data_IF_646083710911
#
_entry.id   IF_646083710911
#
_cell.length_a   1.000
_cell.length_b   1.000
_cell.length_c   1.000
_cell.angle_alpha   90.00
_cell.angle_beta   90.00
_cell.angle_gamma   90.00
#
_symmetry.space_group_name_H-M   'P 1'
#
loop_
_entity.id
_entity.type
_entity.pdbx_description
1 polymer ?
#
# COMPACT_ATOMS: atom_id res chain seq x y z
N UNK A 1 -23.61 -10.13 -15.72
CA UNK A 1 -24.09 -9.81 -16.58
C UNK A 1 -24.31 -7.95 -16.92
N UNK A 2 -22.98 -7.30 -17.31
CA UNK A 2 -23.05 -6.22 -16.73
C UNK A 2 -24.49 -5.32 -17.47
N UNK A 3 -24.88 -3.80 -16.50
CA UNK A 3 -25.39 -3.20 -17.40
C UNK A 3 -24.45 -2.62 -18.91
N UNK A 4 -25.16 -2.68 -19.90
CA UNK A 4 -23.98 -2.77 -20.96
C UNK A 4 -24.75 -0.67 -21.05
N UNK A 5 -23.41 0.05 -21.32
CA UNK A 5 -23.17 1.24 -21.89
C UNK A 5 -24.34 1.66 -22.30
N UNK A 6 -24.80 2.97 -21.57
CA UNK A 6 -25.90 4.22 -21.86
C UNK A 6 -24.88 5.26 -22.97
N UNK A 7 -23.73 4.97 -23.43
CA UNK A 7 -22.93 5.60 -23.78
C UNK A 7 -21.93 5.63 -25.04
N UNK A 8 -22.41 4.27 -25.66
CA UNK A 8 -21.37 4.58 -26.56
C UNK A 8 -19.89 3.86 -27.10
N UNK A 9 -19.05 3.66 -25.97
CA UNK A 9 -17.86 3.20 -26.70
C UNK A 9 -17.70 1.64 -26.92
N UNK A 10 -16.35 1.03 -27.37
CA UNK A 10 -16.17 -0.22 -27.74
C UNK A 10 -16.04 -1.15 -26.64
N UNK A 11 -17.30 -2.33 -26.43
CA UNK A 11 -17.27 -2.98 -24.88
C UNK A 11 -16.04 -3.33 -25.03
N UNK A 12 -15.22 -3.58 -25.59
CA UNK A 12 -13.90 -4.10 -24.99
C UNK A 12 -12.98 -2.77 -24.67
N UNK A 13 -12.84 -2.00 -25.19
CA UNK A 13 -12.39 -0.85 -24.20
C UNK A 13 -12.78 -0.70 -22.66
N UNK A 14 -14.31 -0.30 -23.14
CA UNK A 14 -14.81 -0.50 -21.61
C UNK A 14 -14.59 -1.11 -20.39
N UNK A 15 -14.59 -2.70 -20.69
CA UNK A 15 -13.82 -3.39 -19.97
C UNK A 15 -12.62 -3.15 -19.65
N UNK A 16 -11.53 -3.15 -20.08
CA UNK A 16 -9.94 -2.91 -20.11
C UNK A 16 -10.08 -1.47 -18.70
N UNK A 17 -10.72 -0.43 -18.97
CA UNK A 17 -10.84 0.44 -18.54
C UNK A 17 -11.35 0.36 -16.91
N UNK A 18 -12.86 -0.49 -16.74
CA UNK A 18 -13.29 -1.25 -15.85
C UNK A 18 -12.23 -1.64 -15.22
N UNK A 19 -11.44 -2.40 -15.24
CA UNK A 19 -10.65 -3.31 -15.08
C UNK A 19 -9.40 -3.22 -13.99
N UNK A 20 -9.25 -1.55 -14.69
CA UNK A 20 -7.97 -0.98 -14.09
C UNK A 20 -8.68 0.33 -13.33
N UNK A 21 -9.82 0.66 -13.31
CA UNK A 21 -10.54 1.39 -12.12
C UNK A 21 -10.91 0.82 -10.96
N UNK A 22 -11.00 -0.54 -11.26
CA UNK A 22 -11.80 -1.24 -10.28
C UNK A 22 -10.26 -1.88 -9.36
N UNK A 23 -9.53 -2.42 -10.12
CA UNK A 23 -7.94 -2.35 -9.10
C UNK A 23 -7.35 -1.56 -8.40
N UNK A 24 -7.49 0.16 -8.88
CA UNK A 24 -7.20 1.04 -8.23
C UNK A 24 -7.57 0.99 -6.99
N UNK A 25 -9.53 1.39 -7.29
CA UNK A 25 -10.33 1.16 -6.16
C UNK A 25 -10.33 0.58 -4.85
N UNK A 26 -10.20 -0.77 -5.39
CA UNK A 26 -9.74 -2.21 -4.16
C UNK A 26 -8.40 -1.64 -3.38
N UNK A 27 -7.07 -1.12 -4.41
CA UNK A 27 -5.70 -0.61 -3.70
C UNK A 27 -5.75 0.61 -2.82
N UNK A 28 -7.06 1.52 -3.41
CA UNK A 28 -7.20 2.40 -2.63
C UNK A 28 -8.01 2.00 -1.10
N UNK A 29 -8.74 1.17 -1.11
CA UNK A 29 -8.98 0.36 0.22
C UNK A 29 -9.73 1.05 1.39
N UNK A 30 -10.73 2.51 0.67
CA UNK A 30 -11.33 3.26 2.16
C UNK A 30 -12.52 2.96 1.86
N UNK A 31 -13.32 2.14 2.14
CA UNK A 31 -14.24 1.57 2.71
C UNK A 31 -14.92 2.42 3.88
N UNK A 32 -14.99 3.58 4.51
CA UNK A 32 -15.37 4.76 5.16
C UNK A 32 -15.89 5.66 4.14
N UNK A 33 -15.45 5.52 2.88
CA UNK A 33 -16.32 6.45 1.08
C UNK A 33 -16.93 5.93 0.40
N UNK A 34 -17.87 6.29 0.00
CA UNK A 34 -18.78 5.36 -1.15
C UNK A 34 -18.24 5.12 -2.15
N UNK A 35 -18.14 4.23 -2.45
CA UNK A 35 -17.24 3.25 -3.72
C UNK A 35 -18.17 4.34 -5.24
N UNK A 36 -16.54 4.84 -5.69
CA UNK A 36 -16.81 5.58 -7.12
C UNK A 36 -17.31 4.32 -8.18
N UNK A 37 -17.99 5.28 -9.32
CA UNK A 37 -18.15 4.68 -10.25
C UNK A 37 -17.24 5.09 -11.67
N UNK A 38 -17.29 4.21 -12.72
CA UNK A 38 -16.21 4.31 -13.86
C UNK A 38 -17.32 4.52 -14.84
N UNK A 39 -17.67 5.80 -15.60
CA UNK A 39 -18.32 5.89 -16.82
C UNK A 39 -17.86 6.01 -17.87
N UNK A 40 -17.11 5.40 -18.36
CA UNK A 40 -16.69 5.39 -20.61
C UNK A 40 -17.75 5.53 -21.08
N UNK A 41 -16.78 6.77 -21.57
CA UNK A 41 -18.15 7.77 -22.55
C UNK A 41 -17.75 8.10 -23.95
N UNK A 42 -18.32 8.12 -25.36
CA UNK A 42 -17.82 8.60 -26.64
C UNK A 42 -17.95 9.75 -26.87
N UNK A 43 -17.63 10.76 -25.47
CA UNK A 43 -17.89 12.53 -26.09
C UNK A 43 -16.26 13.00 -26.95
N UNK A 44 -16.54 13.85 -28.05
CA UNK A 44 -15.17 13.89 -28.37
C UNK A 44 -14.50 15.22 -27.64
N UNK A 45 -15.21 15.69 -26.12
CA UNK A 45 -14.83 16.57 -25.30
C UNK A 45 -13.92 16.17 -24.48
N UNK A 46 -14.68 14.75 -23.65
CA UNK A 46 -14.61 14.34 -22.46
C UNK A 46 -12.95 13.40 -22.36
N UNK A 47 -12.17 14.19 -21.59
CA UNK A 47 -10.92 13.69 -21.15
C UNK A 47 -11.27 12.29 -20.05
N UNK A 48 -10.39 12.63 -19.05
CA UNK A 48 -10.93 12.22 -17.74
C UNK A 48 -11.18 13.33 -17.06
N UNK A 49 -12.64 13.19 -16.10
CA UNK A 49 -13.06 14.11 -14.94
C UNK A 49 -13.99 13.17 -14.10
N UNK A 50 -13.95 14.15 -12.37
CA UNK A 50 -14.83 13.77 -11.52
C UNK A 50 -15.68 14.30 -10.96
N UNK A 51 -17.22 13.56 -11.11
CA UNK A 51 -18.13 14.68 -10.69
C UNK A 51 -19.49 13.82 -9.60
N UNK A 52 -19.20 14.24 -8.23
CA UNK A 52 -20.86 13.15 -7.65
C UNK A 52 -19.35 11.79 -6.90
N UNK A 53 -19.86 11.24 -7.59
CA UNK A 53 -19.32 9.60 -7.27
C UNK A 53 -19.06 8.75 -8.63
N UNK A 54 -18.89 9.63 -9.77
CA UNK A 54 -18.46 9.11 -11.18
C UNK A 54 -17.46 9.29 -11.21
N UNK A 55 -16.72 8.83 -11.76
CA UNK A 55 -14.99 9.18 -12.93
C UNK A 55 -15.80 8.64 -14.30
N UNK A 56 -15.37 9.74 -14.73
CA UNK A 56 -15.73 9.84 -16.42
C UNK A 56 -14.70 9.61 -16.99
N UNK A 57 -14.64 8.85 -17.93
CA UNK A 57 -13.52 8.68 -19.30
C UNK A 57 -13.54 8.78 -20.27
N UNK A 58 -13.33 9.60 -21.12
CA UNK A 58 -13.23 9.31 -22.71
C UNK A 58 -12.64 8.31 -23.74
N UNK A 59 -13.22 7.90 -24.90
CA UNK A 59 -13.19 6.74 -25.19
C UNK A 59 -11.85 7.31 -26.48
N UNK A 60 -11.79 8.45 -26.27
CA UNK A 60 -10.74 9.98 -27.13
C UNK A 60 -9.25 9.79 -25.91
N UNK A 61 -9.36 9.65 -24.59
CA UNK A 61 -8.17 9.66 -24.11
C UNK A 61 -7.81 8.29 -23.33
N UNK A 62 -8.63 7.40 -23.64
CA UNK A 62 -8.20 5.84 -23.77
C UNK A 62 -7.09 5.85 -25.29
N UNK A 63 -7.88 6.48 -25.77
CA UNK A 63 -6.93 6.07 -27.61
C UNK A 63 -5.67 6.45 -26.94
N UNK A 64 -5.60 7.60 -26.38
CA UNK A 64 -4.31 8.44 -26.28
C UNK A 64 -3.58 7.70 -25.28
N UNK A 65 -4.21 6.76 -24.54
CA UNK A 65 -3.26 6.05 -23.75
C UNK A 65 -2.43 4.88 -24.23
N UNK A 66 -3.72 4.52 -25.32
CA UNK A 66 -3.48 3.11 -26.33
C UNK A 66 -2.14 3.77 -27.17
N UNK A 67 -1.54 4.87 -27.04
CA UNK A 67 -0.94 5.43 -28.13
C UNK A 67 0.90 5.29 -27.39
N UNK A 68 1.04 5.05 -26.06
CA UNK A 68 1.87 4.49 -25.17
C UNK A 68 2.61 3.47 -25.21
N UNK A 69 1.75 2.82 -26.16
CA UNK A 69 2.36 1.20 -26.72
C UNK A 69 2.71 -0.28 -25.41
N UNK A 70 4.01 0.13 -25.13
CA UNK A 70 3.73 -1.16 -24.17
C UNK A 70 3.28 -0.43 -22.46
N UNK A 71 3.70 1.40 -22.25
CA UNK A 71 2.82 1.62 -21.41
C UNK A 71 1.60 2.06 -21.32
N UNK A 72 0.93 1.68 -22.25
CA UNK A 72 -0.66 2.07 -22.48
C UNK A 72 -1.42 1.96 -20.84
N UNK A 73 -1.18 0.48 -20.72
CA UNK A 73 -2.40 0.58 -19.54
C UNK A 73 -1.59 1.46 -18.36
N UNK A 74 -0.25 1.57 -18.43
CA UNK A 74 0.30 2.41 -17.07
C UNK A 74 -0.21 3.90 -17.62
N UNK A 75 -0.41 4.59 -18.52
CA UNK A 75 -0.87 5.55 -18.92
C UNK A 75 -2.49 5.76 -18.44
N UNK A 76 -3.40 4.66 -18.71
CA UNK A 76 -4.26 4.50 -18.60
C UNK A 76 -4.73 4.59 -16.78
N UNK A 77 -4.05 3.94 -16.27
CA UNK A 77 -3.38 3.94 -14.41
C UNK A 77 -3.56 5.39 -14.10
N UNK A 78 -2.33 6.28 -14.58
CA UNK A 78 -2.19 7.47 -14.39
C UNK A 78 -3.16 8.14 -14.16
N UNK A 79 -3.94 7.95 -15.28
CA UNK A 79 -5.18 9.43 -15.51
C UNK A 79 -6.29 8.93 -14.61
N UNK A 80 -6.25 7.86 -14.65
CA UNK A 80 -7.70 6.99 -14.00
C UNK A 80 -6.87 7.51 -12.32
N UNK A 81 -5.99 7.11 -11.70
CA UNK A 81 -5.73 7.43 -10.23
C UNK A 81 -5.83 8.65 -9.80
N UNK A 82 -5.32 10.07 -11.01
CA UNK A 82 -5.44 11.13 -11.01
C UNK A 82 -6.59 11.85 -10.36
N UNK A 83 -7.94 11.12 -11.03
CA UNK A 83 -9.66 11.31 -11.07
C UNK A 83 -9.88 11.12 -9.79
N UNK A 84 -9.25 9.72 -9.37
CA UNK A 84 -9.57 8.69 -7.96
C UNK A 84 -9.50 10.23 -7.08
N UNK A 85 -8.09 10.43 -6.66
CA UNK A 85 -7.63 11.24 -5.67
C UNK A 85 -7.76 12.16 -5.55
N UNK A 86 -8.62 13.17 -6.72
CA UNK A 86 -9.86 14.15 -6.34
C UNK A 86 -11.24 14.01 -5.85
N UNK A 87 -11.53 12.83 -5.95
CA UNK A 87 -12.63 12.30 -5.64
C UNK A 87 -12.43 11.78 -4.12
N UNK A 88 -11.09 10.96 -3.61
CA UNK A 88 -10.94 10.29 -2.18
C UNK A 88 -10.42 11.81 -0.98
N UNK A 89 -9.45 13.04 -1.81
CA UNK A 89 -9.41 13.84 -1.57
C UNK A 89 -9.93 15.06 -1.34
N UNK A 90 -11.88 14.81 -1.69
CA UNK A 90 -12.48 16.08 -1.94
C UNK A 90 -11.57 17.11 -2.27
N UNK A 91 -10.84 17.42 -3.37
CA UNK A 91 -10.65 18.07 -4.40
C UNK A 91 -11.73 18.81 -5.20
N UNK A 92 -12.73 20.22 -4.73
CA UNK A 92 -14.08 20.77 -5.58
C UNK A 92 -13.68 21.39 -6.77
N UNK A 93 -12.05 21.86 -7.07
CA UNK A 93 -12.12 22.57 -8.00
C UNK A 93 -12.94 22.88 -9.66
N UNK A 94 -13.41 21.84 -10.01
CA UNK A 94 -14.46 21.69 -11.21
C UNK A 94 -15.69 22.22 -11.12
N UNK A 95 -15.75 22.11 -9.86
CA UNK A 95 -17.67 22.32 -8.92
C UNK A 95 -17.25 24.10 -8.53
N UNK A 96 -16.82 24.44 -7.98
CA UNK A 96 -16.61 25.74 -7.43
C UNK A 96 -16.35 26.57 -8.13
N UNK A 97 -15.15 26.71 -9.01
CA UNK A 97 -14.06 27.67 -10.29
C UNK A 97 -15.39 27.76 -11.47
N UNK A 98 -16.08 26.52 -11.63
CA UNK A 98 -16.85 26.96 -13.21
C UNK A 98 -17.96 27.67 -12.72
N UNK A 99 -18.40 27.91 -11.42
CA UNK A 99 -19.57 27.95 -11.20
C UNK A 99 -19.72 29.71 -10.58
N UNK A 100 -18.92 29.86 -10.24
CA UNK A 100 -18.60 30.91 -8.82
C UNK A 100 -17.35 32.14 -9.42
N UNK A 101 -16.33 32.07 -10.46
CA UNK A 101 -15.06 32.99 -10.21
C UNK A 101 -14.75 33.53 -11.25
N UNK A 102 -15.37 33.13 -12.81
CA UNK A 102 -15.07 33.84 -13.56
C UNK A 102 -14.96 35.08 -13.88
N UNK A 103 -13.21 35.60 -13.52
CA UNK A 103 -13.10 37.37 -13.85
C UNK A 103 -13.15 38.14 -12.55
N UNK A 104 -12.70 37.44 -11.05
CA UNK A 104 -12.61 38.05 -9.43
C UNK A 104 -10.96 38.68 -9.29
N UNK A 105 -10.74 39.36 -8.79
CA UNK A 105 -9.18 39.51 -7.84
C UNK A 105 -9.35 37.87 -6.77
N UNK A 106 -10.01 37.33 -6.48
CA UNK A 106 -10.20 35.80 -5.34
C UNK A 106 -9.35 34.30 -5.98
N UNK A 107 -8.55 35.14 -7.55
CA UNK A 107 -8.39 34.17 -8.53
C UNK A 107 -6.85 33.78 -8.08
N UNK A 108 -5.98 34.51 -7.25
CA UNK A 108 -4.14 33.95 -7.02
C UNK A 108 -4.72 33.02 -5.82
N UNK A 109 -5.34 33.50 -4.81
CA UNK A 109 -5.28 32.22 -3.62
C UNK A 109 -6.02 30.88 -3.63
N UNK A 110 -7.51 31.24 -4.96
CA UNK A 110 -8.07 30.17 -5.17
C UNK A 110 -6.44 29.26 -6.43
N UNK A 111 -5.95 29.86 -7.01
CA UNK A 111 -4.80 29.12 -8.13
C UNK A 111 -4.15 28.21 -7.42
N UNK A 112 -3.73 28.80 -5.80
CA UNK A 112 -2.49 28.54 -5.45
C UNK A 112 -2.85 26.54 -4.54
N UNK A 113 -3.77 26.77 -4.01
CA UNK A 113 -4.92 25.32 -3.83
C UNK A 113 -5.17 24.42 -4.59
N UNK A 114 -5.52 24.97 -6.16
CA UNK A 114 -5.44 24.06 -7.22
C UNK A 114 -4.44 23.64 -7.88
N UNK A 115 -3.63 24.44 -7.43
CA UNK A 115 -1.99 23.86 -8.21
C UNK A 115 -1.75 22.96 -7.13
N UNK A 116 -1.84 22.68 -5.68
CA UNK A 116 -1.76 21.92 -4.83
C UNK A 116 -2.49 20.58 -5.23
N UNK A 117 -3.68 20.77 -4.95
CA UNK A 117 -4.82 19.71 -5.61
C UNK A 117 -4.07 18.85 -6.45
N UNK A 118 -3.80 19.41 -7.95
CA UNK A 118 -3.03 18.68 -8.71
C UNK A 118 -2.04 17.99 -8.77
N UNK A 119 -0.98 18.42 -7.89
CA UNK A 119 0.35 18.15 -7.75
C UNK A 119 0.00 17.21 -6.12
N UNK A 120 -0.61 17.06 -6.06
CA UNK A 120 -1.61 16.18 -4.73
C UNK A 120 -1.82 14.88 -5.55
N UNK A 121 -2.75 15.06 -6.66
CA UNK A 121 -3.52 14.17 -7.59
C UNK A 121 -2.14 13.26 -8.21
N UNK A 122 -0.94 13.82 -8.99
CA UNK A 122 -0.10 13.38 -9.84
C UNK A 122 0.78 12.70 -8.68
N UNK A 123 0.91 12.96 -7.93
CA UNK A 123 1.98 11.95 -6.60
C UNK A 123 1.18 11.03 -5.73
N UNK A 124 -0.03 11.32 -5.09
CA UNK A 124 -0.59 10.54 -4.35
C UNK A 124 -1.43 9.19 -5.60
N UNK A 125 -1.37 9.80 -6.83
CA UNK A 125 -2.44 8.56 -7.73
C UNK A 125 -1.47 7.88 -8.40
N UNK A 126 -0.34 8.53 -8.65
CA UNK A 126 1.42 8.15 -8.72
C UNK A 126 1.16 6.69 -7.34
N UNK A 127 1.25 6.80 -6.35
CA UNK A 127 1.46 6.35 -5.50
C UNK A 127 0.35 4.96 -5.52
N UNK A 128 -1.03 5.11 -5.65
CA UNK A 128 -2.34 4.33 -5.71
C UNK A 128 -1.84 3.23 -6.84
N UNK A 129 -1.43 4.13 -8.29
CA UNK A 129 -1.57 3.10 -9.11
C UNK A 129 -0.30 2.17 -8.77
N UNK A 130 0.57 2.53 -8.33
CA UNK A 130 2.06 1.67 -7.49
C UNK A 130 1.32 0.14 -6.84
N UNK A 131 0.72 0.80 -6.03
CA UNK A 131 0.03 -0.32 -4.66
C UNK A 131 -0.94 -1.36 -5.30
N UNK A 132 -1.70 -0.95 -6.97
CA UNK A 132 -2.56 -1.47 -7.92
C UNK A 132 -1.40 -2.30 -8.65
N UNK A 133 -0.13 -2.32 -8.58
CA UNK A 133 0.72 -2.80 -9.51
C UNK A 133 0.92 -2.21 -10.75
N UNK A 134 1.08 -0.83 -11.08
CA UNK A 134 1.02 -0.07 -12.21
C UNK A 134 2.36 1.02 -11.95
N UNK A 135 3.48 1.11 -13.14
CA UNK A 135 4.28 2.05 -12.96
C UNK A 135 3.73 3.00 -13.44
N UNK A 136 3.61 4.78 -13.24
CA UNK A 136 3.22 5.47 -13.65
C UNK A 136 4.19 6.71 -13.63
N UNK A 137 5.51 6.68 -12.77
CA UNK A 137 6.03 7.52 -12.42
C UNK A 137 7.25 8.36 -14.55
N UNK A 138 7.01 7.09 -14.72
CA UNK A 138 8.02 7.43 -16.26
C UNK A 138 6.67 8.18 -17.32
N UNK A 139 5.49 7.93 -16.93
CA UNK A 139 4.60 8.24 -18.16
C UNK A 139 4.00 9.37 -18.01
N UNK A 140 3.72 10.62 -17.12
CA UNK A 140 3.20 11.22 -16.52
C UNK A 140 4.00 12.50 -17.43
N UNK A 141 5.05 12.70 -17.60
CA UNK A 141 5.33 13.68 -18.26
C UNK A 141 5.02 13.98 -19.71
N UNK A 142 4.95 12.69 -20.35
CA UNK A 142 4.80 12.83 -21.80
C UNK A 142 3.54 12.47 -22.15
N UNK A 143 2.51 12.24 -20.95
CA UNK A 143 1.12 11.93 -21.42
C UNK A 143 0.24 13.35 -21.46
N UNK A 144 1.02 14.16 -20.83
CA UNK A 144 -0.13 15.84 -20.91
C UNK A 144 0.39 16.00 -22.26
N UNK A 145 1.71 16.63 -22.88
CA UNK A 145 1.40 16.93 -24.42
C UNK A 145 0.45 16.17 -25.29
N UNK A 146 0.55 14.82 -24.92
CA UNK A 146 0.34 14.18 -26.24
C UNK A 146 -1.80 14.31 -25.94
N UNK A 147 -2.18 14.36 -25.43
CA UNK A 147 -3.30 14.69 -24.15
C UNK A 147 -3.43 16.16 -25.22
N UNK A 148 -2.67 17.42 -25.31
CA UNK A 148 -3.06 18.52 -25.60
C UNK A 148 -2.99 18.73 -27.41
N UNK A 149 -1.93 17.55 -27.80
CA UNK A 149 -2.21 17.53 -29.15
C UNK A 149 -2.88 16.56 -30.04
N UNK A 150 -3.80 15.64 -29.12
CA UNK A 150 -4.73 14.83 -29.43
C UNK A 150 -6.17 15.80 -29.38
N UNK A 151 -6.47 16.65 -28.83
CA UNK A 151 -7.51 17.72 -28.56
C UNK A 151 -7.31 18.87 -29.40
N UNK A 152 -6.18 19.13 -29.41
CA UNK A 152 -5.53 20.52 -30.42
C UNK A 152 -6.30 21.28 -29.83
N UNK A 153 -5.94 21.36 -28.22
CA UNK A 153 -5.77 22.16 -26.99
C UNK A 153 -4.66 23.42 -27.31
N UNK A 154 -5.09 24.81 -27.04
CA UNK A 154 -4.40 25.63 -26.55
C UNK A 154 -3.22 25.90 -25.43
N UNK A 155 -1.74 26.36 -25.65
CA UNK A 155 -0.86 26.47 -24.85
C UNK A 155 -1.17 27.23 -23.65
N UNK A 156 -1.86 28.43 -23.71
CA UNK A 156 -2.27 29.11 -23.28
C UNK A 156 -4.00 28.94 -22.58
N UNK A 157 -4.64 28.59 -21.87
CA UNK A 157 -5.55 28.02 -21.34
C UNK A 157 -6.55 29.38 -20.10
N UNK A 158 -7.42 30.38 -20.09
CA UNK A 158 -7.64 30.99 -19.30
C UNK A 158 -7.59 30.00 -17.76
N UNK A 159 -7.36 30.52 -17.08
CA UNK A 159 -7.17 30.43 -15.88
C UNK A 159 -6.29 28.69 -15.13
N UNK A 160 -5.50 28.63 -16.77
CA UNK A 160 -4.28 27.50 -16.21
C UNK A 160 -3.17 28.19 -16.30
N UNK A 161 -1.99 27.63 -15.48
CA UNK A 161 -0.40 27.87 -16.24
C UNK A 161 -0.67 27.73 -17.53
N UNK A 162 0.35 27.87 -18.31
CA UNK A 162 0.75 27.93 -19.99
C UNK A 162 1.12 26.28 -19.85
N UNK A 163 1.15 25.79 -20.95
CA UNK A 163 1.38 23.86 -21.15
C UNK A 163 2.95 23.94 -20.38
N UNK A 164 3.92 24.42 -21.19
CA UNK A 164 5.24 24.34 -20.28
C UNK A 164 5.69 24.37 -18.98
N UNK A 165 4.78 25.13 -18.42
CA UNK A 165 4.67 25.22 -16.89
C UNK A 165 3.84 23.79 -16.03
N UNK A 166 2.78 23.47 -16.70
CA UNK A 166 2.30 22.20 -16.19
C UNK A 166 2.85 21.25 -17.11
N UNK A 167 4.02 21.06 -17.74
CA UNK A 167 4.78 19.77 -18.21
C UNK A 167 5.82 19.69 -16.79
N UNK A 168 6.56 20.49 -16.68
CA UNK A 168 7.23 21.19 -15.49
C UNK A 168 7.13 20.81 -14.44
N UNK A 169 5.42 21.04 -13.99
CA UNK A 169 5.02 20.10 -12.42
C UNK A 169 4.71 18.91 -12.65
N UNK A 170 4.24 18.77 -14.18
CA UNK A 170 4.53 16.86 -14.01
C UNK A 170 5.60 16.02 -13.72
N UNK A 171 6.37 16.60 -14.53
CA UNK A 171 8.38 16.24 -14.34
C UNK A 171 8.40 16.02 -12.85
N UNK A 172 8.16 17.16 -12.00
CA UNK A 172 8.78 17.65 -10.49
C UNK A 172 7.53 16.34 -9.99
N UNK A 173 6.38 16.16 -10.15
CA UNK A 173 5.65 15.68 -9.45
C UNK A 173 6.08 13.77 -9.73
N UNK A 174 6.37 13.37 -10.83
CA UNK A 174 7.28 12.23 -11.52
C UNK A 174 8.82 12.09 -10.17
N UNK A 175 9.23 13.02 -10.14
CA UNK A 175 10.56 12.58 -9.68
C UNK A 175 10.32 12.87 -8.30
N UNK A 176 9.19 13.62 -7.34
CA UNK A 176 9.05 14.10 -5.81
C UNK A 176 8.39 11.82 -5.76
N UNK A 177 7.54 11.36 -6.56
CA UNK A 177 7.25 9.80 -6.95
C UNK A 177 7.85 8.87 -6.73
N UNK A 178 8.89 9.34 -7.78
CA UNK A 178 9.85 8.41 -7.32
C UNK A 178 10.99 8.01 -6.54
N UNK A 179 10.79 9.60 -5.95
CA UNK A 179 11.37 9.29 -4.75
C UNK A 179 10.93 8.23 -3.46
N UNK A 180 9.41 8.96 -3.36
CA UNK A 180 8.37 8.27 -2.25
C UNK A 180 8.78 6.45 -2.85
N UNK A 181 8.73 6.13 -3.88
CA UNK A 181 9.17 4.56 -4.60
C UNK A 181 10.44 4.18 -4.17
N UNK A 182 11.36 4.86 -3.97
CA UNK A 182 12.74 4.70 -4.24
C UNK A 182 12.71 4.57 -2.17
N UNK A 183 12.57 5.05 -1.56
CA UNK A 183 12.05 5.01 -0.56
C UNK A 183 11.52 4.29 0.43
N UNK A 184 10.90 3.88 -0.37
CA UNK A 184 9.50 2.37 -0.19
C UNK A 184 10.16 1.16 -0.26
N UNK A 185 10.59 1.15 -2.04
CA UNK A 185 11.34 -0.29 -2.04
C UNK A 185 12.98 -0.54 -0.91
N UNK A 186 13.44 0.93 -0.67
CA UNK A 186 14.40 0.64 0.23
C UNK A 186 14.06 0.38 1.64
N UNK A 187 12.82 0.89 2.48
CA UNK A 187 12.38 0.17 3.61
C UNK A 187 12.06 -1.29 2.95
N UNK A 188 11.67 -1.61 2.07
CA UNK A 188 11.41 -3.16 2.28
C UNK A 188 12.74 -4.10 2.37
N UNK A 189 13.51 -3.50 1.38
CA UNK A 189 15.15 -4.54 1.54
C UNK A 189 15.72 -4.14 3.22
N UNK A 190 15.53 -2.93 3.60
CA UNK A 190 15.75 -3.13 5.73
C UNK A 190 15.35 -4.04 5.73
N UNK A 191 14.06 -4.01 5.92
CA UNK A 191 13.15 -5.55 6.12
C UNK A 191 13.52 -7.04 6.49
N UNK A 192 13.76 -6.76 5.12
CA UNK A 192 14.65 -8.43 4.72
C UNK A 192 16.07 -8.67 5.24
N UNK A 193 16.81 -7.55 5.46
CA UNK A 193 18.25 -6.93 6.23
C UNK A 193 18.05 -6.97 7.80
N UNK A 194 16.96 -6.77 8.44
CA UNK A 194 16.07 -6.90 9.57
C UNK A 194 16.67 -5.90 10.01
N UNK A 195 16.76 -4.25 9.30
CA UNK A 195 17.23 -3.18 10.02
C UNK A 195 15.89 -2.41 10.27
N UNK A 196 14.77 -2.72 11.45
CA UNK A 196 13.36 -2.53 11.11
C UNK A 196 12.81 -1.29 11.63
N UNK A 197 14.30 -0.43 12.52
CA UNK A 197 14.57 0.80 12.86
C UNK A 197 14.57 1.78 11.89
N UNK A 198 15.41 1.54 11.00
CA UNK A 198 15.53 2.24 10.13
C UNK A 198 14.46 2.36 8.42
N UNK A 199 13.95 1.15 8.66
CA UNK A 199 13.00 0.90 7.62
C UNK A 199 11.66 1.29 8.06
N UNK A 200 11.22 1.96 9.57
CA UNK A 200 10.14 2.75 10.06
C UNK A 200 10.98 3.92 9.70
N UNK A 201 11.99 4.64 9.96
CA UNK A 201 12.42 5.88 9.56
C UNK A 201 11.93 5.79 7.90
N UNK A 202 11.86 5.65 6.94
CA UNK A 202 11.98 5.44 6.00
C UNK A 202 10.54 5.32 5.41
N UNK A 203 9.54 4.73 5.91
CA UNK A 203 8.32 4.76 5.81
C UNK A 203 7.41 5.62 6.57
N UNK A 204 8.11 6.13 7.47
CA UNK A 204 7.55 7.56 8.32
C UNK A 204 7.80 8.92 7.03
N UNK A 205 8.75 9.02 6.50
CA UNK A 205 8.98 9.65 5.32
C UNK A 205 7.30 9.71 4.44
N UNK A 206 7.50 8.18 4.03
CA UNK A 206 6.31 8.62 2.85
C UNK A 206 4.77 9.14 3.52
N UNK A 207 4.81 8.55 4.81
CA UNK A 207 3.71 8.78 5.01
C UNK A 207 3.52 10.47 5.72
N UNK A 208 4.66 10.93 5.72
CA UNK A 208 4.69 12.41 6.27
C UNK A 208 4.49 13.63 4.70
N UNK A 209 4.16 12.50 4.12
CA UNK A 209 3.75 13.04 2.45
C UNK A 209 1.89 13.33 2.25
N UNK A 210 1.22 12.77 3.53
CA UNK A 210 -0.03 13.01 3.94
C UNK A 210 -0.91 11.68 3.14
N UNK A 211 -0.07 10.85 2.37
CA UNK A 211 -0.85 9.64 1.58
C UNK A 211 -1.08 8.60 2.65
N UNK A 212 -2.50 8.08 2.94
CA UNK A 212 -2.89 7.66 3.96
C UNK A 212 -3.66 6.53 3.23
N UNK A 213 -3.16 4.91 3.38
CA UNK A 213 -3.95 3.87 2.68
C UNK A 213 -3.84 2.59 3.93
N UNK A 214 -4.95 1.80 4.01
CA UNK A 214 -4.73 0.46 4.89
C UNK A 214 -3.63 0.04 4.66
N UNK A 215 -3.09 -0.37 3.09
CA UNK A 215 -1.67 -0.93 3.20
C UNK A 215 -0.75 -0.24 3.63
N UNK A 216 -0.74 1.00 3.46
CA UNK A 216 0.60 1.72 4.20
C UNK A 216 0.65 1.36 5.65
N UNK A 217 -0.86 1.87 6.23
CA UNK A 217 -0.61 1.42 7.52
C UNK A 217 -0.64 0.96 8.36
N UNK A 218 -0.76 -0.92 7.58
CA UNK A 218 -0.56 -2.21 7.77
C UNK A 218 1.00 -2.66 7.82
N UNK A 219 1.25 -2.25 6.66
CA UNK A 219 2.94 -2.66 6.60
C UNK A 219 3.52 -2.00 7.23
N UNK A 220 3.57 -0.27 7.85
CA UNK A 220 4.37 -0.28 9.09
C UNK A 220 4.21 -0.30 10.16
N UNK A 221 2.67 -0.98 10.76
CA UNK A 221 2.47 -1.83 11.64
C UNK A 221 3.55 -3.39 12.02
N UNK A 222 3.32 -3.84 10.87
CA UNK A 222 3.99 -4.94 10.84
C UNK A 222 5.92 -4.82 10.91
N UNK A 223 6.37 -3.83 10.76
CA UNK A 223 7.52 -3.17 10.63
C UNK A 223 8.30 -2.89 12.59
N UNK A 224 7.09 -2.56 12.83
CA UNK A 224 7.17 -2.13 14.42
C UNK A 224 7.09 -3.69 15.36
N UNK A 225 6.04 -4.69 14.93
CA UNK A 225 6.12 -6.30 15.34
C UNK A 225 7.20 -6.83 15.27
N UNK A 226 7.75 -6.30 13.91
CA UNK A 226 9.03 -7.32 13.87
C UNK A 226 10.32 -6.58 14.48
N UNK A 227 10.56 -5.30 14.65
CA UNK A 227 11.37 -4.75 15.55
C UNK A 227 10.70 -5.08 17.34
N UNK A 228 9.85 -5.40 17.77
CA UNK A 228 9.68 -5.66 19.15
C UNK A 228 9.83 -7.08 19.33
N UNK A 229 9.18 -8.30 18.11
CA UNK A 229 9.99 -9.54 18.41
C UNK A 229 10.98 -9.53 18.89
N UNK A 230 12.21 -8.89 17.84
CA UNK A 230 13.53 -9.17 18.38
C UNK A 230 13.88 -8.39 19.57
N UNK A 231 13.08 -8.22 20.77
CA UNK A 231 13.27 -7.21 22.26
C UNK A 231 12.60 -8.62 23.13
N UNK A 232 12.37 -9.43 22.26
CA UNK A 232 11.57 -10.50 23.00
C UNK A 232 12.76 -11.68 24.25
N UNK A 233 12.93 -11.83 24.70
CA UNK A 233 13.51 -13.44 25.81
C UNK A 233 13.05 -14.63 24.63
N UNK A 234 13.87 -15.12 24.12
CA UNK A 234 13.63 -16.31 23.65
C UNK A 234 12.76 -17.41 23.59
N UNK A 235 12.72 -17.31 24.85
CA UNK A 235 11.65 -18.29 25.97
C UNK A 235 10.20 -17.67 26.21
N UNK A 236 9.85 -16.78 25.97
CA UNK A 236 8.60 -15.87 26.04
C UNK A 236 8.18 -16.41 24.33
N UNK A 237 8.64 -15.97 23.53
CA UNK A 237 7.91 -16.14 22.23
C UNK A 237 8.05 -17.63 21.69
N UNK A 238 7.42 -18.24 21.97
CA UNK A 238 7.49 -19.76 21.66
C UNK A 238 6.92 -20.47 20.20
N UNK A 239 5.77 -19.52 19.74
CA UNK A 239 4.77 -19.35 19.11
C UNK A 239 5.32 -19.00 17.88
N UNK A 240 5.10 -19.11 16.35
CA UNK A 240 5.04 -18.51 15.23
C UNK A 240 4.01 -17.49 14.73
N UNK A 241 4.40 -16.65 14.99
CA UNK A 241 3.17 -15.38 14.34
C UNK A 241 2.66 -15.20 12.91
N UNK A 242 1.61 -15.26 12.50
CA UNK A 242 1.10 -14.78 10.83
C UNK A 242 1.40 -13.27 11.06
N UNK A 243 2.05 -12.65 11.36
CA UNK A 243 2.08 -11.53 10.69
C UNK A 243 2.30 -11.08 9.27
N UNK A 244 1.30 -10.81 8.64
CA UNK A 244 1.24 -10.91 7.61
C UNK A 244 1.88 -9.23 6.94
N UNK A 245 2.77 -9.42 6.35
CA UNK A 245 3.48 -8.49 5.41
C UNK A 245 2.80 -8.93 4.17
N UNK A 246 2.38 -7.68 2.66
CA UNK A 246 2.22 -7.73 1.99
C UNK A 246 3.62 -8.49 0.86
N UNK A 247 3.88 -9.87 0.81
CA UNK A 247 4.80 -10.68 0.35
C UNK A 247 6.26 -10.55 1.55
N UNK A 248 6.12 -11.68 2.37
CA UNK A 248 6.95 -12.37 3.15
C UNK A 248 8.00 -12.03 3.20
N UNK A 249 8.35 -11.62 4.68
CA UNK A 249 10.01 -12.02 5.62
C UNK A 249 9.71 -12.22 6.68
N UNK A 250 11.02 -13.49 6.94
CA UNK A 250 11.10 -14.27 7.87
C UNK A 250 12.36 -13.64 8.83
N UNK A 251 12.01 -13.85 10.16
CA UNK A 251 12.83 -13.50 11.00
C UNK A 251 13.87 -14.02 11.18
N UNK A 252 15.23 -13.17 11.01
CA UNK A 252 16.42 -13.76 11.67
C UNK A 252 16.85 -12.51 12.97
N UNK A 253 18.05 -12.66 13.52
CA UNK A 253 18.06 -12.12 15.04
C UNK A 253 19.63 -10.85 15.18
N UNK A 254 19.38 -10.05 14.70
CA UNK A 254 20.67 -9.34 15.28
C UNK A 254 20.11 -7.63 15.05
N UNK A 255 20.16 -6.49 15.94
CA UNK A 255 20.97 -5.72 16.19
C UNK A 255 20.74 -4.69 17.74
N UNK A 256 21.47 -3.90 17.47
CA UNK A 256 21.83 -2.55 18.74
C UNK A 256 20.32 -2.61 19.76
N UNK A 257 20.39 -1.66 21.09
CA UNK A 257 19.63 -1.02 21.59
C UNK A 257 19.45 0.45 21.99
N UNK A 258 18.66 0.85 21.83
CA UNK A 258 18.03 1.89 22.45
C UNK A 258 18.31 2.59 23.83
N UNK A 259 17.77 3.35 24.39
CA UNK A 259 17.91 3.93 25.48
C UNK A 259 16.50 3.57 26.30
N UNK A 260 16.00 2.78 27.18
CA UNK A 260 15.93 1.77 27.67
C UNK A 260 15.20 0.63 28.57
N UNK A 261 14.67 0.05 29.18
CA UNK A 261 14.88 -1.55 29.19
C UNK A 261 14.46 -2.00 27.65
N UNK A 262 14.74 -3.30 27.56
CA UNK A 262 14.04 -4.04 26.22
C UNK A 262 12.88 -4.56 26.45
N UNK A 263 12.22 -4.39 27.57
CA UNK A 263 10.50 -4.30 27.85
C UNK A 263 10.30 -3.42 27.56
N UNK A 264 10.57 -2.04 28.36
CA UNK A 264 9.68 -0.73 28.00
C UNK A 264 9.45 -0.34 25.96
N UNK A 265 10.83 -0.51 25.83
CA UNK A 265 11.30 -0.55 24.12
C UNK A 265 10.27 -1.51 23.30
N UNK A 266 10.26 -2.57 23.65
CA UNK A 266 9.09 -4.01 22.81
C UNK A 266 7.57 -3.44 23.18
N UNK A 267 7.17 -2.72 24.22
CA UNK A 267 5.73 -2.51 24.47
C UNK A 267 5.45 -1.36 23.91
N UNK A 268 6.54 -0.14 23.60
CA UNK A 268 6.30 1.11 22.55
C UNK A 268 6.12 0.36 21.14
N UNK A 269 6.95 -0.31 20.96
CA UNK A 269 6.89 -0.99 19.32
C UNK A 269 5.07 -1.52 19.35
N UNK A 270 5.22 -2.71 20.67
CA UNK A 270 3.48 -2.97 20.40
C UNK A 270 2.34 -1.90 20.37
N UNK A 271 2.54 -0.84 20.96
CA UNK A 271 1.50 -0.02 21.16
C UNK A 271 1.40 0.68 19.84
N UNK A 272 2.77 1.13 19.21
CA UNK A 272 2.13 1.65 17.74
C UNK A 272 2.04 1.33 16.55
N UNK A 273 2.48 -0.43 16.93
CA UNK A 273 1.88 -1.73 15.88
C UNK A 273 0.37 -1.40 15.88
N UNK A 274 -0.17 -1.25 17.22
CA UNK A 274 -1.97 -1.60 17.61
C UNK A 274 -2.28 -0.22 17.14
N UNK A 275 -1.93 0.81 16.86
CA UNK A 275 -2.40 2.20 16.49
C UNK A 275 -2.52 2.02 15.37
N UNK A 276 -1.72 1.53 14.20
CA UNK A 276 -1.48 1.72 12.73
C UNK A 276 -2.55 0.49 12.59
N UNK A 277 -2.23 -0.55 13.02
CA UNK A 277 -3.46 -1.37 12.38
C UNK A 277 -4.88 -1.12 12.78
N UNK A 278 -5.25 -0.58 13.91
CA UNK A 278 -6.43 0.62 14.09
C UNK A 278 -6.52 1.32 13.09
N UNK A 279 -5.61 2.05 12.51
CA UNK A 279 -6.17 2.86 11.46
C UNK A 279 -6.43 2.24 10.50
N UNK A 280 -5.64 0.93 9.90
CA UNK A 280 -6.16 0.20 8.47
C UNK A 280 -7.29 -0.52 8.89
N UNK A 281 -7.79 -1.06 9.63
CA UNK A 281 -8.95 -1.49 9.92
C UNK A 281 -10.22 0.01 9.84
N UNK A 282 -9.91 0.73 10.51
CA UNK A 282 -10.91 1.63 10.28
C UNK A 282 -11.03 2.70 8.78
N UNK A 283 -10.01 2.45 8.13
CA UNK A 283 -10.19 2.66 6.52
C UNK A 283 -11.02 1.80 5.85
N UNK A 284 -10.76 0.86 6.46
CA UNK A 284 -11.35 -0.48 5.61
C UNK A 284 -11.61 -1.86 6.83
N UNK A 285 -12.49 -2.00 7.15
CA UNK A 285 -13.19 -2.52 8.22
C UNK A 285 -13.33 -4.25 7.85
N UNK A 286 -13.10 -4.32 6.07
CA UNK A 286 -13.47 -5.48 5.40
C UNK A 286 -11.75 -5.73 5.50
N UNK A 287 -10.44 -4.93 5.62
CA UNK A 287 -9.37 -5.37 5.80
C UNK A 287 -8.85 -6.75 7.06
N UNK A 288 -9.08 -7.55 6.43
CA UNK A 288 -8.50 -8.97 6.98
C UNK A 288 -7.29 -9.06 7.51
N UNK A 289 -5.97 -8.53 6.53
CA UNK A 289 -4.57 -8.63 7.23
C UNK A 289 -4.77 -7.68 8.35
N UNK A 290 -4.89 -6.72 8.72
CA UNK A 290 -4.78 -5.54 9.80
C UNK A 290 -5.64 -6.01 10.80
N UNK A 291 -6.52 -7.06 10.81
CA UNK A 291 -7.31 -7.75 12.28
C UNK A 291 -6.74 -9.08 12.59
N UNK A 292 -5.50 -9.46 11.89
CA UNK A 292 -4.85 -10.18 11.84
C UNK A 292 -3.29 -10.36 12.41
N UNK A 293 -2.90 -9.45 12.17
CA UNK A 293 -1.76 -8.61 12.32
C UNK A 293 -2.31 -8.04 14.05
N UNK A 294 -3.75 -6.83 14.10
CA UNK A 294 -4.01 -6.88 15.70
C UNK A 294 -4.15 -7.57 16.72
N UNK A 295 -4.62 -8.92 16.15
CA UNK A 295 -4.32 -10.25 16.68
C UNK A 295 -3.07 -10.34 17.21
N UNK A 296 -1.68 -10.70 16.69
CA UNK A 296 -0.73 -10.65 16.81
C UNK A 296 -0.62 -9.62 17.76
N UNK A 297 -0.54 -8.83 17.83
CA UNK A 297 -0.33 -7.99 18.42
C UNK A 297 -1.01 -7.65 20.15
N UNK A 298 -1.87 -8.06 20.32
CA UNK A 298 -2.66 -8.29 21.68
C UNK A 298 -2.36 -9.45 22.53
N UNK A 299 -1.84 -10.63 21.50
CA UNK A 299 -1.35 -11.67 22.42
C UNK A 299 0.47 -11.17 22.42
N UNK A 300 0.84 -10.61 21.79
CA UNK A 300 2.69 -10.19 22.24
C UNK A 300 2.48 -9.25 23.32
N UNK A 301 1.50 -8.05 23.32
CA UNK A 301 1.05 -7.57 24.85
C UNK A 301 0.66 -8.45 25.92
N UNK A 302 -0.10 -9.14 25.85
CA UNK A 302 -0.38 -10.21 26.88
C UNK A 302 1.04 -11.06 27.38
N UNK A 303 1.74 -11.99 26.33
CA UNK A 303 3.17 -12.25 26.93
C UNK A 303 3.88 -11.74 27.42
N UNK A 304 3.84 -9.86 27.08
CA UNK A 304 4.78 -9.03 27.89
C UNK A 304 4.29 -8.64 29.17
N UNK A 305 2.95 -8.95 29.94
CA UNK A 305 2.54 -9.00 31.32
C UNK A 305 2.32 -7.41 31.25
N UNK A 306 1.95 -6.85 29.71
CA UNK A 306 1.78 -5.32 29.66
C UNK A 306 0.01 -4.95 29.94
N UNK A 307 -1.00 -5.55 28.90
CA UNK A 307 -2.02 -6.06 28.97
C UNK A 307 -2.80 -7.52 29.25
N UNK A 308 -3.87 -7.21 29.64
CA UNK A 308 -4.86 -9.05 29.89
C UNK A 308 -5.07 -8.70 28.60
N UNK A 309 -4.57 -9.24 27.65
CA UNK A 309 -4.86 -9.22 26.22
C UNK A 309 -6.33 -9.42 26.02
N UNK A 310 -7.23 -8.30 25.43
CA UNK A 310 -8.43 -8.50 25.17
C UNK A 310 -9.50 -9.15 23.84
N UNK A 311 -8.93 -10.65 24.86
CA UNK A 311 -8.86 -11.93 24.14
C UNK A 311 -10.36 -12.00 23.75
N UNK A 312 -11.30 -11.53 24.57
CA UNK A 312 -13.01 -11.66 23.68
C UNK A 312 -12.90 -10.98 22.68
N UNK A 313 -12.22 -9.88 22.37
CA UNK A 313 -12.29 -8.79 21.27
C UNK A 313 -12.15 -9.32 19.85
N UNK A 314 -10.41 -10.29 20.07
CA UNK A 314 -9.71 -10.55 18.73
C UNK A 314 -10.46 -11.95 18.97
N UNK A 315 -10.93 -12.83 19.75
CA UNK A 315 -11.96 -14.08 19.44
C UNK A 315 -13.29 -13.68 18.65
N UNK A 316 -13.93 -12.94 18.96
CA UNK A 316 -15.09 -12.20 17.70
C UNK A 316 -14.60 -11.75 16.42
N UNK A 317 -13.44 -10.80 16.80
CA UNK A 317 -12.93 -10.70 15.19
C UNK A 317 -12.59 -11.57 14.36
N UNK A 318 -11.80 -12.87 15.14
CA UNK A 318 -11.22 -13.86 14.02
C UNK A 318 -12.17 -14.85 13.35
N UNK A 319 -13.15 -14.74 14.46
CA UNK A 319 -14.64 -15.82 14.24
C UNK A 319 -15.57 -15.45 12.72
N UNK A 320 -15.17 -14.12 12.75
CA UNK A 320 -15.88 -13.30 11.65
C UNK A 320 -15.01 -13.51 10.27
N UNK A 321 -13.97 -13.24 10.51
CA UNK A 321 -12.75 -13.58 9.53
C UNK A 321 -13.10 -15.25 9.20
N UNK A 322 -13.15 -16.12 9.68
CA UNK A 322 -13.20 -17.56 9.99
C UNK A 322 -14.65 -18.00 8.89
N UNK A 323 -15.80 -17.12 9.69
CA UNK A 323 -17.17 -17.17 9.07
C UNK A 323 -16.96 -17.02 7.60
N UNK A 324 -16.27 -16.36 6.70
CA UNK A 324 -16.13 -15.51 5.51
C UNK A 324 -17.47 -14.41 5.51
N UNK A 325 -17.16 -14.29 6.65
CA UNK A 325 -18.37 -12.10 6.78
C UNK A 325 -17.16 -11.45 6.39
N UNK A 326 -16.24 -11.43 6.11
CA UNK A 326 -15.28 -10.65 5.17
C UNK A 326 -15.16 -10.85 4.05
N UNK A 327 -15.87 -9.92 3.12
CA UNK A 327 -15.18 -10.30 1.56
C UNK A 327 -13.81 -10.05 1.32
N UNK A 328 -13.27 -11.07 0.26
CA UNK A 328 -11.85 -10.90 0.13
C UNK A 328 -11.03 -11.81 0.45
N UNK A 329 -11.35 -12.15 1.62
CA UNK A 329 -10.19 -12.61 2.61
C UNK A 329 -9.82 -14.69 1.97
N UNK A 330 -8.53 -14.26 1.44
CA UNK A 330 -7.85 -15.66 0.80
C UNK A 330 -8.00 -16.66 1.76
N UNK A 331 -7.55 -17.75 1.70
CA UNK A 331 -7.75 -19.33 2.13
C UNK A 331 -6.49 -18.96 2.94
N UNK A 332 -5.75 -18.64 2.50
CA UNK A 332 -4.20 -17.87 3.72
C UNK A 332 -4.64 -17.56 4.79
N UNK A 333 -5.51 -16.21 4.67
CA UNK A 333 -5.86 -15.26 5.87
C UNK A 333 -6.44 -16.21 6.60
N UNK A 334 -7.66 -16.84 5.97
CA UNK A 334 -8.32 -17.14 7.37
C UNK A 334 -7.69 -18.53 7.76
N UNK A 335 -6.44 -18.94 7.03
CA UNK A 335 -5.54 -19.77 7.84
C UNK A 335 -4.77 -19.32 9.10
N UNK A 336 -4.54 -17.94 8.58
CA UNK A 336 -3.71 -17.18 10.09
C UNK A 336 -4.21 -16.73 10.77
N UNK A 337 -5.63 -16.08 10.59
CA UNK A 337 -6.79 -16.19 11.81
C UNK A 337 -7.04 -17.49 12.95
N UNK A 338 -6.54 -18.44 12.10
CA UNK A 338 -6.50 -20.11 12.94
C UNK A 338 -5.90 -20.18 13.56
N UNK A 339 -4.31 -19.85 12.95
CA UNK A 339 -2.82 -19.67 13.86
C UNK A 339 -3.27 -18.75 15.33
N UNK A 340 -3.70 -17.44 14.85
CA UNK A 340 -3.71 -16.44 15.81
C UNK A 340 -4.48 -17.08 17.19
N UNK A 341 -6.02 -17.79 17.00
CA UNK A 341 -6.88 -18.35 17.92
C UNK A 341 -6.04 -19.78 18.40
N UNK A 342 -4.78 -20.42 17.57
CA UNK A 342 -4.77 -21.38 17.99
C UNK A 342 -3.48 -21.10 19.43
N UNK A 343 -3.06 -20.29 19.20
CA UNK A 343 -2.00 -19.89 19.86
C UNK A 343 -2.66 -18.94 21.64
N UNK A 344 -3.63 -18.34 20.92
CA UNK A 344 -4.37 -18.45 21.84
C UNK A 344 -5.49 -19.47 23.18
N UNK A 345 -5.35 -20.33 22.41
CA UNK A 345 -5.90 -21.82 23.09
C UNK A 345 -4.10 -22.36 23.73
N UNK A 346 -3.80 -22.15 23.75
CA UNK A 346 -2.31 -22.65 23.57
C UNK A 346 -2.20 -21.84 25.13
N UNK A 347 -1.85 -20.87 24.92
CA UNK A 347 -1.82 -19.56 26.56
C UNK A 347 -2.80 -19.84 27.55
N UNK A 348 -4.26 -20.58 26.79
CA UNK A 348 -5.55 -20.37 28.27
C UNK A 348 -5.35 -22.06 28.45
N UNK A 349 -4.16 -22.91 28.32
CA UNK A 349 -4.31 -24.33 28.96
C UNK A 349 -4.78 -25.16 28.00
N UNK A 350 -5.47 -24.88 26.65
CA UNK A 350 -6.45 -25.95 25.52
C UNK A 350 -5.74 -26.31 24.73
N UNK A 351 -4.67 -27.44 25.01
CA UNK A 351 -3.89 -28.08 23.91
C UNK A 351 -4.60 -28.79 22.87
N UNK A 352 -5.46 -29.18 23.12
CA UNK A 352 -6.70 -30.00 21.91
C UNK A 352 -7.44 -29.18 20.94
N UNK A 353 -7.80 -27.87 21.16
CA UNK A 353 -8.35 -26.88 21.25
C UNK A 353 -7.05 -26.13 20.09
N UNK A 354 -6.06 -25.74 20.50
CA UNK A 354 -4.77 -25.10 20.11
C UNK A 354 -4.38 -26.28 18.75
N UNK A 355 -4.41 -27.16 18.80
CA UNK A 355 -4.24 -28.50 17.79
C UNK A 355 -5.08 -28.82 16.96
N UNK A 356 -6.15 -28.74 17.08
CA UNK A 356 -7.60 -28.61 16.14
C UNK A 356 -7.36 -27.34 15.45
N UNK A 357 -6.86 -26.07 15.28
CA UNK A 357 -6.89 -24.66 15.03
C UNK A 357 -5.76 -25.24 14.06
N UNK A 358 -4.45 -25.42 14.59
CA UNK A 358 -3.13 -25.24 14.00
C UNK A 358 -3.43 -26.27 12.59
N UNK A 359 -3.97 -27.66 12.97
CA UNK A 359 -3.87 -28.62 11.59
C UNK A 359 -5.06 -27.87 10.67
N UNK A 360 -6.18 -27.49 11.07
CA UNK A 360 -7.06 -26.58 9.87
C UNK A 360 -6.47 -25.46 9.49
N UNK A 361 -5.67 -24.31 9.94
CA UNK A 361 -4.77 -23.18 9.55
C UNK A 361 -3.91 -24.32 8.45
N UNK A 362 -3.24 -25.01 8.72
CA UNK A 362 -1.99 -26.00 7.42
C UNK A 362 -3.38 -26.13 6.47
N UNK A 363 -4.35 -26.92 6.66
CA UNK A 363 -5.23 -27.07 5.56
C UNK A 363 -5.99 -26.04 4.70
N UNK A 364 -5.88 -24.94 4.75
CA UNK A 364 -6.12 -23.63 4.75
C UNK A 364 -4.89 -22.64 4.01
N UNK A 365 -3.56 -23.54 4.34
CA UNK A 365 -2.88 -22.73 3.16
C UNK A 365 -1.78 -21.98 3.72
N UNK A 366 -1.92 -22.18 5.51
CA UNK A 366 -1.28 -21.24 6.35
C UNK A 366 0.33 -22.21 6.59
N UNK A 367 1.83 -22.21 6.52
CA UNK A 367 2.60 -22.30 6.75
C UNK A 367 3.15 -22.35 7.85
N UNK A 368 2.29 -21.64 9.08
CA UNK A 368 2.70 -21.67 10.44
C UNK A 368 1.19 -22.51 11.23
N UNK A 369 0.79 -23.09 10.64
CA UNK A 369 -0.39 -24.43 10.99
C UNK A 369 0.72 -24.97 11.54
N UNK A 370 1.28 -26.20 10.88
CA UNK A 370 2.02 -27.29 10.91
C UNK A 370 3.32 -27.18 11.73
N UNK A 371 3.64 -25.65 11.67
CA UNK A 371 4.96 -25.50 12.94
C UNK A 371 4.58 -25.17 13.75
N UNK A 372 3.82 -24.36 14.59
CA UNK A 372 2.90 -24.22 15.70
C UNK A 372 2.24 -25.67 16.04
N UNK A 373 1.40 -26.52 15.37
CA UNK A 373 1.23 -28.05 15.72
C UNK A 373 2.81 -28.97 16.17
N UNK A 374 3.64 -28.66 15.55
CA UNK A 374 4.85 -29.45 15.95
C UNK A 374 5.43 -28.59 17.31
N UNK A 375 5.31 -27.63 17.43
CA UNK A 375 5.57 -26.70 18.77
C UNK A 375 4.98 -27.10 19.66
N UNK A 376 3.78 -27.35 19.77
CA UNK A 376 2.72 -27.88 20.77
C UNK A 376 2.80 -29.35 21.53
N UNK A 377 3.45 -29.91 20.02
CA UNK A 377 3.79 -31.43 20.83
C UNK A 377 5.24 -31.63 21.42
N UNK A 378 5.94 -30.50 21.25
CA UNK A 378 7.27 -30.81 22.03
C UNK A 378 8.65 -31.34 21.08
N UNK A 379 7.96 -31.14 20.12
CA UNK A 379 8.76 -31.46 18.52
C UNK A 379 9.96 -30.07 18.08
N UNK A 380 11.21 -30.35 18.71
CA UNK A 380 12.02 -29.09 17.58
C UNK A 380 12.01 -29.48 16.02
N UNK A 381 11.07 -28.27 15.64
CA UNK A 381 11.68 -28.07 14.30
C UNK A 381 12.68 -27.48 13.73
N UNK A 382 13.48 -27.95 13.18
CA UNK A 382 14.95 -27.22 12.55
C UNK A 382 14.29 -26.37 11.02
N UNK A 383 13.89 -25.01 11.79
CA UNK A 383 13.10 -23.96 11.15
C UNK A 383 13.96 -23.61 9.79
N UNK A 384 15.24 -24.48 9.76
CA UNK A 384 16.08 -24.31 8.03
C UNK A 384 14.95 -24.99 7.25
N UNK A 385 14.49 -23.79 6.60
CA UNK A 385 14.06 -25.20 5.38
C UNK A 385 15.13 -25.28 4.35
N UNK A 386 15.40 -26.25 3.99
CA UNK A 386 16.78 -26.84 2.48
C UNK A 386 16.89 -25.90 1.79
N UNK A 387 18.13 -25.55 1.74
CA UNK A 387 18.26 -24.43 1.01
C UNK A 387 17.72 -25.14 -0.97
N UNK A 388 17.29 -23.93 -1.48
CA UNK A 388 17.19 -23.94 -2.62
C UNK A 388 18.07 -24.76 -3.39
N UNK A 389 17.65 -25.66 -4.21
CA UNK A 389 18.57 -26.30 -4.89
C UNK A 389 18.92 -25.66 -5.97
N UNK A 390 19.98 -25.20 -6.30
CA UNK A 390 20.65 -24.33 -7.04
C UNK A 390 20.17 -24.91 -8.16
N UNK A 391 19.26 -24.20 -8.84
CA UNK A 391 18.56 -23.91 -9.77
C UNK A 391 17.30 -23.49 -10.46
N UNK A 392 16.61 -22.68 -9.19
CA UNK A 392 15.50 -21.89 -9.19
C UNK A 392 15.61 -20.52 -8.94
N UNK A 393 15.55 -19.71 -10.01
CA UNK A 393 15.77 -18.20 -9.93
C UNK A 393 14.62 -17.71 -9.24
N UNK A 394 15.15 -16.83 -8.34
CA UNK A 394 14.61 -16.37 -6.85
C UNK A 394 13.88 -14.86 -7.97
N UNK A 395 12.48 -14.36 -7.87
CA UNK A 395 11.95 -13.37 -7.92
C UNK A 395 10.85 -12.91 -6.77
N UNK A 396 11.21 -11.39 -6.37
CA UNK A 396 10.31 -11.21 -6.08
C UNK A 396 9.48 -10.04 -6.80
N UNK A 397 8.53 -10.26 -6.66
CA UNK A 397 7.46 -9.52 -7.45
C UNK A 397 7.75 -9.34 -8.79
N UNK A 398 7.98 -10.74 -9.75
CA UNK A 398 9.10 -11.04 -10.91
C UNK A 398 9.73 -10.14 -11.74
N UNK A 399 10.51 -9.92 -10.61
CA UNK A 399 11.92 -8.92 -10.28
C UNK A 399 12.99 -10.14 -10.04
N UNK A 400 13.38 -10.66 -11.42
CA UNK A 400 15.29 -11.90 -11.56
C UNK A 400 15.96 -10.54 -10.55
N UNK A 401 16.51 -11.64 -9.63
CA UNK A 401 17.83 -10.66 -9.03
C UNK A 401 19.11 -10.68 -10.04
N UNK A 402 18.93 -11.56 -10.74
CA UNK A 402 20.05 -11.02 -12.17
C UNK A 402 19.76 -10.04 -12.74
N UNK A 403 18.90 -9.26 -12.28
CA UNK A 403 18.06 -7.97 -13.83
C UNK A 403 18.46 -7.09 -13.25
N UNK A 404 18.28 -6.93 -12.09
CA UNK A 404 18.78 -6.02 -10.69
C UNK A 404 20.26 -5.87 -10.87
N UNK A 405 21.14 -6.94 -10.45
CA UNK A 405 23.04 -6.67 -10.42
C UNK A 405 22.73 -6.29 -11.68
N UNK A 406 22.62 -6.56 -13.11
CA UNK A 406 22.99 -5.56 -14.06
C UNK A 406 22.15 -4.24 -14.63
N UNK A 407 21.62 -3.69 -13.52
CA UNK A 407 21.04 -2.28 -14.02
C UNK A 407 21.82 -1.19 -12.96
N UNK A 408 22.06 -1.91 -11.91
CA UNK A 408 22.89 -0.76 -11.09
C UNK A 408 24.00 -0.23 -11.89
N UNK A 409 24.02 0.62 -12.41
CA UNK A 409 25.17 1.75 -12.74
C UNK A 409 25.73 2.24 -11.68
N UNK A 410 26.46 2.53 -9.84
CA UNK A 410 26.84 3.04 -9.17
C UNK A 410 27.15 4.23 -10.12
N UNK A 411 26.31 5.54 -9.64
CA UNK A 411 27.66 7.00 -9.90
C UNK A 411 28.75 6.67 -8.49
N UNK A 412 29.78 6.53 -8.78
CA UNK A 412 31.01 6.56 -7.52
C UNK A 412 31.43 8.03 -7.65
N UNK A 413 31.10 8.33 -8.08
CA UNK A 413 31.35 10.02 -8.43
C UNK A 413 31.42 10.97 -6.54
N UNK A 414 30.07 10.16 -5.93
CA UNK A 414 30.31 10.59 -4.56
C UNK A 414 31.22 10.27 -3.29
N UNK A 415 32.40 10.14 -3.45
CA UNK A 415 33.24 9.88 -2.49
C UNK A 415 33.32 11.83 -1.54
N UNK A 416 32.76 12.16 -0.35
CA UNK A 416 32.78 12.95 0.18
C UNK A 416 34.07 12.76 0.92
N UNK A 417 35.16 13.75 0.87
CA UNK A 417 35.95 13.91 2.24
C UNK A 417 34.89 14.62 3.58
N UNK A 418 35.19 14.14 4.64
CA UNK A 418 34.76 14.36 6.06
C UNK A 418 33.58 14.44 6.03
N UNK A 419 32.66 13.60 6.15
CA UNK A 419 31.45 13.46 8.25
C UNK A 419 31.06 14.79 8.11
N UNK A 420 29.98 15.23 7.23
CA UNK A 420 29.29 16.33 8.05
C UNK A 420 27.90 16.46 7.22
N UNK A 421 27.15 15.55 7.68
CA UNK A 421 25.66 16.03 6.94
C UNK A 421 24.96 17.38 7.28
N UNK A 422 24.95 18.18 6.49
CA UNK A 422 24.10 19.31 7.16
C UNK A 422 23.42 19.82 5.84
N UNK A 423 21.32 19.18 6.44
CA UNK A 423 20.79 20.00 5.35
C UNK A 423 20.06 20.81 5.60
N UNK A 424 20.32 21.96 4.62
CA UNK A 424 20.12 23.24 4.67
C UNK A 424 19.07 23.26 3.72
N UNK A 425 17.76 23.60 3.66
CA UNK A 425 16.61 23.96 2.73
C UNK A 425 16.84 25.43 2.27
N UNK A 426 16.58 25.66 0.73
CA UNK A 426 16.78 26.69 0.43
C UNK A 426 15.86 26.24 -0.84
#
# INVERSE_FOLDING_TARGET
>A
LLAASRYGGTPYKAAVAQEVFDRLVEARGDGGMLTPQLAFVNTEGELASFSGRTVYLGEKAYDVCVSFGADSINALAALLSHELIHYYSGHTWEQEFSRNFAGSAVVEEIKDDWLEDEVQADVWGGLLAYSAGFRTAEVLPDFLPALYDAYGKKEDLPGYPVLAERIDMARNSGHRLQTLLDLFETANYLVALERYDEAVELYNLVLAEGYRSRELYNNLGVYHVLAAVKLFPPEQVKWGFPVELDAEARISRQTRGGQGSAKEQREAWLAKAKDLFEKAYNLDEQYAPALVNLGCVHLLLGISDSEEAELHWLEAKVQAIKAGKIEGSAAKVRGDAMVVQGILAALQDSPDKAATLFTRAGESGSPLGPVNLAQLQGNELDIHPPLPRTGTRESIENLSLDLFLRKMSFDTSFLTKEGTLSIRWG
#
